data_IF_016647791026
#
_entry.id   IF_016647791026
#
_cell.length_a   1.000
_cell.length_b   1.000
_cell.length_c   1.000
_cell.angle_alpha   90.00
_cell.angle_beta   90.00
_cell.angle_gamma   90.00
#
_symmetry.space_group_name_H-M   'P 1'
#
loop_
_entity.id
_entity.type
_entity.pdbx_description
1 polymer ?
#
# COMPACT_ATOMS: atom_id res chain seq x y z
N UNK A 1 -66.90 21.69 50.95
CA UNK A 1 -66.50 23.69 50.36
C UNK A 1 -65.48 24.24 51.36
N UNK A 2 -64.35 24.16 50.98
CA UNK A 2 -63.40 25.51 51.09
C UNK A 2 -62.48 25.46 49.83
N UNK A 3 -62.49 26.04 49.14
CA UNK A 3 -61.34 26.41 48.04
C UNK A 3 -60.24 26.91 49.03
N UNK A 4 -58.95 27.02 48.15
CA UNK A 4 -57.87 27.64 48.45
C UNK A 4 -56.75 27.05 47.16
N UNK A 5 -57.03 27.93 46.23
CA UNK A 5 -55.99 28.35 45.09
C UNK A 5 -54.97 28.93 45.77
N UNK A 6 -53.51 28.50 45.25
CA UNK A 6 -52.79 29.42 44.83
C UNK A 6 -51.32 28.48 43.56
N UNK A 7 -51.90 28.92 42.77
CA UNK A 7 -50.76 29.31 41.89
C UNK A 7 -49.24 29.06 42.40
N UNK A 8 -48.41 28.29 42.03
CA UNK A 8 -46.59 28.84 41.64
C UNK A 8 -46.37 28.23 40.72
N UNK A 9 -46.14 29.08 39.36
CA UNK A 9 -45.48 29.23 38.42
C UNK A 9 -43.75 29.29 39.09
N UNK A 10 -43.18 27.88 39.32
CA UNK A 10 -41.90 28.51 38.73
C UNK A 10 -41.18 29.05 37.56
N UNK A 11 -40.31 30.19 37.63
CA UNK A 11 -39.34 29.86 36.30
C UNK A 11 -38.79 29.27 36.27
N UNK A 12 -38.62 28.57 35.20
CA UNK A 12 -37.24 27.54 34.61
C UNK A 12 -35.99 28.62 33.77
N UNK A 13 -35.52 29.55 34.74
CA UNK A 13 -34.57 30.57 34.99
C UNK A 13 -33.40 29.11 34.98
N UNK A 14 -32.80 28.36 34.51
CA UNK A 14 -31.54 27.63 34.66
C UNK A 14 -30.89 27.56 33.40
N UNK A 15 -30.54 28.64 33.06
CA UNK A 15 -29.06 28.76 31.65
C UNK A 15 -28.12 29.24 32.13
N UNK A 16 -27.36 28.56 33.13
CA UNK A 16 -26.13 29.00 33.59
C UNK A 16 -25.39 28.56 34.39
N UNK A 17 -24.04 28.03 33.72
CA UNK A 17 -23.36 26.60 34.34
C UNK A 17 -23.12 25.28 33.07
N UNK A 18 -23.14 25.23 31.95
CA UNK A 18 -21.90 24.80 32.03
C UNK A 18 -20.96 24.29 32.45
N UNK A 19 -21.03 23.32 33.28
CA UNK A 19 -19.48 22.83 33.77
C UNK A 19 -18.60 23.18 33.89
N UNK A 20 -17.69 24.05 34.60
CA UNK A 20 -16.53 24.05 34.28
C UNK A 20 -15.32 23.29 33.75
N UNK A 21 -15.82 21.87 33.84
CA UNK A 21 -15.20 20.71 33.11
C UNK A 21 -15.61 20.67 31.95
N UNK A 22 -16.78 20.61 31.13
CA UNK A 22 -16.78 21.32 29.50
C UNK A 22 -16.56 21.94 28.89
N UNK A 23 -15.81 23.36 29.61
CA UNK A 23 -15.02 24.43 29.31
C UNK A 23 -13.82 24.05 28.51
N UNK A 24 -13.43 22.98 29.66
CA UNK A 24 -12.01 22.77 30.06
C UNK A 24 -11.29 21.42 28.60
N UNK A 25 -12.63 20.58 28.67
CA UNK A 25 -13.02 19.59 27.73
C UNK A 25 -13.05 20.20 26.16
N UNK A 26 -13.65 21.10 25.61
CA UNK A 26 -13.58 22.10 25.12
C UNK A 26 -12.49 22.55 24.60
N UNK A 27 -11.61 22.98 25.56
CA UNK A 27 -10.57 23.83 25.34
C UNK A 27 -9.61 22.82 24.35
N UNK A 28 -9.56 21.45 25.57
CA UNK A 28 -7.92 20.56 24.69
C UNK A 28 -9.01 20.07 23.24
N UNK A 29 -9.92 20.11 23.15
CA UNK A 29 -10.14 19.49 21.86
C UNK A 29 -9.97 20.57 20.76
N UNK A 30 -10.22 21.87 21.00
CA UNK A 30 -9.68 23.18 20.07
C UNK A 30 -7.87 23.00 19.87
N UNK A 31 -7.71 22.41 20.70
CA UNK A 31 -6.02 22.73 20.96
C UNK A 31 -5.60 21.65 19.79
N UNK A 32 -6.30 20.08 20.27
CA UNK A 32 -5.88 18.79 19.29
C UNK A 32 -6.47 19.41 17.92
N UNK A 33 -7.51 19.97 17.23
CA UNK A 33 -8.04 20.53 16.12
C UNK A 33 -6.73 21.42 15.48
N UNK A 34 -5.90 21.86 16.19
CA UNK A 34 -5.48 23.30 15.69
C UNK A 34 -3.90 22.54 15.32
N UNK A 35 -3.58 21.34 16.46
CA UNK A 35 -2.36 20.86 16.28
C UNK A 35 -2.36 19.89 14.71
N UNK A 36 -3.87 19.16 14.78
CA UNK A 36 -3.88 18.34 13.13
C UNK A 36 -3.79 19.17 12.12
N UNK A 37 -4.30 20.23 11.81
CA UNK A 37 -4.62 21.34 10.64
C UNK A 37 -2.94 21.61 10.66
N UNK A 38 -2.39 22.04 11.75
CA UNK A 38 -1.13 22.18 11.44
C UNK A 38 -0.48 21.62 11.06
N UNK A 39 -0.19 20.07 11.37
CA UNK A 39 0.30 18.94 10.93
C UNK A 39 0.24 18.63 9.32
N UNK A 40 -1.35 18.57 9.05
CA UNK A 40 -1.36 18.58 7.77
C UNK A 40 -0.65 19.22 6.50
N UNK A 41 -1.02 20.54 6.52
CA UNK A 41 -0.51 21.44 6.41
C UNK A 41 1.31 21.93 6.07
N UNK A 42 1.69 20.90 6.88
CA UNK A 42 3.22 20.91 7.06
C UNK A 42 3.64 19.62 6.22
N UNK A 43 2.51 18.64 6.49
CA UNK A 43 2.71 17.79 5.38
C UNK A 43 3.00 17.81 4.04
N UNK A 44 1.38 19.13 3.54
CA UNK A 44 1.20 19.31 2.06
C UNK A 44 2.07 20.45 1.60
N UNK A 45 3.18 21.29 2.83
CA UNK A 45 4.57 22.27 2.14
C UNK A 45 5.77 21.05 1.94
N UNK A 46 5.82 20.41 2.53
CA UNK A 46 6.64 18.88 2.71
C UNK A 46 6.88 18.08 1.57
N UNK A 47 5.70 17.85 1.04
CA UNK A 47 5.38 16.71 0.35
C UNK A 47 6.13 17.76 -0.96
N UNK A 48 6.99 16.75 -1.93
CA UNK A 48 7.70 17.23 -3.19
C UNK A 48 6.06 17.18 -3.85
N UNK A 49 6.46 18.59 -5.03
CA UNK A 49 5.49 18.52 -6.09
C UNK A 49 5.69 16.91 -6.74
N UNK A 50 5.04 16.10 -6.75
CA UNK A 50 4.90 15.33 -7.86
C UNK A 50 3.96 15.51 -8.98
N UNK A 51 3.42 16.61 -9.37
CA UNK A 51 2.44 17.12 -10.63
C UNK A 51 3.63 18.18 -11.29
N UNK A 52 4.37 17.90 -11.70
CA UNK A 52 4.02 18.73 -13.59
C UNK A 52 5.20 18.31 -14.48
N UNK A 53 5.14 17.26 -15.37
CA UNK A 53 5.99 17.32 -16.62
C UNK A 53 5.38 16.85 -17.53
N UNK A 54 4.52 17.72 -17.89
CA UNK A 54 3.84 18.29 -19.60
C UNK A 54 3.87 19.87 -20.07
N UNK A 55 5.39 20.23 -20.34
CA UNK A 55 5.30 21.25 -21.34
C UNK A 55 6.78 20.91 -22.05
N UNK A 56 6.37 21.00 -23.31
CA UNK A 56 7.76 20.56 -24.77
C UNK A 56 8.12 21.65 -24.94
N UNK A 57 9.39 21.94 -25.44
CA UNK A 57 10.08 22.53 -26.18
C UNK A 57 10.31 24.03 -26.03
N UNK A 58 11.74 24.82 -25.88
CA UNK A 58 12.02 25.31 -27.23
C UNK A 58 13.63 25.54 -26.91
N UNK A 59 14.75 25.65 -28.05
CA UNK A 59 16.02 25.51 -28.10
C UNK A 59 17.10 26.54 -28.05
N UNK A 60 17.87 26.37 -28.47
CA UNK A 60 19.16 27.16 -28.12
C UNK A 60 20.15 27.90 -27.06
N UNK A 61 20.98 27.93 -26.65
CA UNK A 61 22.39 28.52 -26.58
C UNK A 61 23.45 27.80 -26.05
N UNK A 62 24.48 27.59 -26.82
CA UNK A 62 26.14 27.02 -26.69
C UNK A 62 26.67 27.86 -25.63
N UNK A 63 27.28 27.13 -25.03
CA UNK A 63 28.18 27.23 -23.73
C UNK A 63 29.23 25.78 -23.37
N UNK A 64 30.37 25.64 -24.53
CA UNK A 64 31.61 25.03 -23.92
C UNK A 64 32.16 24.72 -23.11
N UNK A 65 31.74 23.61 -22.32
CA UNK A 65 32.84 23.82 -21.40
C UNK A 65 33.28 21.51 -21.43
N UNK A 66 34.61 21.76 -21.32
CA UNK A 66 35.49 20.63 -21.38
C UNK A 66 35.14 19.96 -20.01
N UNK A 67 34.19 18.87 -19.72
CA UNK A 67 34.74 17.73 -18.62
C UNK A 67 34.50 16.74 -19.37
N UNK A 68 35.54 16.22 -19.62
CA UNK A 68 35.38 14.33 -20.03
C UNK A 68 34.87 13.48 -18.44
N UNK A 69 33.41 13.66 -18.96
CA UNK A 69 32.93 12.75 -18.18
C UNK A 69 32.85 11.09 -18.87
N UNK A 70 33.77 10.27 -18.37
CA UNK A 70 33.62 9.01 -18.11
C UNK A 70 31.82 9.04 -18.36
N UNK A 71 31.22 8.69 -19.37
CA UNK A 71 29.75 7.90 -19.33
C UNK A 71 30.11 6.45 -18.89
N UNK A 72 29.83 6.15 -17.70
CA UNK A 72 29.80 4.98 -17.38
C UNK A 72 28.41 4.88 -18.27
N UNK A 73 28.09 4.06 -18.75
CA UNK A 73 27.35 3.48 -19.81
C UNK A 73 27.01 2.41 -18.91
N UNK A 74 26.15 2.32 -17.69
CA UNK A 74 25.59 1.70 -17.17
C UNK A 74 24.48 0.32 -18.26
N UNK A 75 25.32 -0.79 -17.72
CA UNK A 75 24.44 -1.84 -18.77
C UNK A 75 23.33 -2.41 -17.63
N UNK A 76 22.31 -1.46 -17.94
CA UNK A 76 21.18 -2.16 -18.01
C UNK A 76 20.96 -3.49 -18.34
N UNK A 77 21.19 -4.00 -17.50
CA UNK A 77 20.84 -5.70 -17.60
C UNK A 77 19.39 -5.32 -17.67
N UNK A 78 18.72 -5.50 -18.49
CA UNK A 78 16.97 -5.76 -18.56
C UNK A 78 16.79 -7.34 -17.67
N UNK A 79 16.55 -7.15 -16.41
CA UNK A 79 16.60 -7.97 -15.18
C UNK A 79 15.35 -8.53 -15.56
N UNK A 80 14.66 -8.03 -16.46
CA UNK A 80 13.35 -8.23 -16.57
C UNK A 80 12.52 -9.13 -17.88
N UNK A 81 13.77 -9.59 -18.67
CA UNK A 81 13.59 -10.09 -20.12
C UNK A 81 13.10 -11.70 -20.34
N UNK A 82 12.11 -12.17 -20.17
CA UNK A 82 11.42 -13.00 -19.20
C UNK A 82 11.93 -14.13 -20.22
N UNK A 83 12.82 -13.98 -21.74
CA UNK A 83 12.62 -14.81 -23.00
C UNK A 83 14.36 -15.30 -22.59
N UNK A 84 14.68 -14.68 -21.23
CA UNK A 84 16.25 -15.33 -20.80
C UNK A 84 15.65 -16.23 -19.70
N UNK A 85 14.93 -16.77 -19.08
CA UNK A 85 14.49 -17.10 -17.69
C UNK A 85 14.54 -18.74 -18.14
N UNK A 86 14.91 -19.81 -17.60
CA UNK A 86 15.00 -21.00 -17.90
C UNK A 86 13.99 -21.82 -16.82
N UNK A 87 13.38 -20.95 -15.68
CA UNK A 87 12.60 -21.34 -14.45
C UNK A 87 11.57 -22.47 -15.48
N UNK A 88 10.96 -23.48 -14.25
CA UNK A 88 10.26 -24.49 -14.82
C UNK A 88 8.95 -23.72 -13.75
N UNK A 89 8.11 -23.63 -14.12
CA UNK A 89 6.64 -22.90 -13.59
C UNK A 89 5.72 -24.26 -13.45
N UNK A 90 4.74 -24.24 -12.51
CA UNK A 90 3.80 -25.12 -12.39
C UNK A 90 2.60 -24.38 -13.02
N UNK A 91 2.47 -25.03 -14.00
CA UNK A 91 0.97 -24.81 -15.16
C UNK A 91 -0.54 -24.86 -14.11
N UNK A 92 -1.07 -23.49 -15.10
CA UNK A 92 -2.28 -23.51 -14.35
C UNK A 92 -2.80 -23.48 -15.55
N UNK A 93 -4.38 -23.36 -15.46
CA UNK A 93 -5.47 -23.93 -16.69
C UNK A 93 -6.64 -22.08 -16.71
N UNK A 94 -6.63 -21.88 -15.29
CA UNK A 94 -7.36 -20.86 -15.23
C UNK A 94 -6.82 -19.82 -14.24
N UNK A 95 -5.71 -20.14 -13.82
CA UNK A 95 -5.34 -19.15 -12.74
C UNK A 95 -6.22 -18.41 -11.97
N UNK A 96 -6.91 -19.65 -10.58
CA UNK A 96 -7.43 -19.27 -9.87
C UNK A 96 -6.80 -18.44 -8.50
N UNK A 97 -6.78 -17.43 -8.29
CA UNK A 97 -6.50 -16.67 -7.64
C UNK A 97 -7.30 -16.87 -6.30
N UNK A 98 -8.33 -17.21 -6.12
CA UNK A 98 -8.99 -17.86 -4.80
C UNK A 98 -8.74 -18.97 -4.25
N UNK A 99 -7.99 -19.84 -4.84
CA UNK A 99 -7.18 -21.13 -4.11
C UNK A 99 -7.78 -22.32 -4.51
N UNK A 100 -8.36 -22.32 -6.13
CA UNK A 100 -8.58 -23.60 -6.28
C UNK A 100 -7.91 -24.32 -7.06
N UNK A 101 -6.50 -23.59 -7.58
CA UNK A 101 -5.67 -24.17 -8.38
C UNK A 101 -4.26 -24.17 -7.20
N UNK A 102 -3.32 -24.88 -7.59
CA UNK A 102 -1.51 -24.52 -7.18
C UNK A 102 -1.42 -24.00 -8.77
N UNK A 103 0.01 -22.84 -8.91
CA UNK A 103 0.32 -22.68 -10.26
C UNK A 103 1.60 -21.46 -9.58
N UNK A 104 2.61 -21.58 -10.44
CA UNK A 104 3.41 -20.32 -10.55
C UNK A 104 3.24 -19.87 -12.03
N UNK A 105 3.62 -17.87 -11.37
CA UNK A 105 4.08 -17.47 -12.62
C UNK A 105 5.41 -16.58 -12.46
N UNK A 106 5.78 -15.51 -13.85
CA UNK A 106 6.88 -15.00 -13.82
C UNK A 106 6.24 -13.31 -13.86
N UNK A 107 6.62 -12.36 -12.89
CA UNK A 107 6.16 -10.71 -13.13
C UNK A 107 7.62 -9.85 -13.04
N UNK A 108 7.60 -9.25 -13.87
CA UNK A 108 8.74 -8.02 -13.10
C UNK A 108 8.26 -7.01 -11.95
N UNK A 109 8.57 -6.59 -11.36
CA UNK A 109 7.83 -5.89 -10.53
C UNK A 109 9.30 -4.86 -9.19
N UNK A 110 8.84 -4.77 -8.51
CA UNK A 110 9.59 -3.74 -7.09
C UNK A 110 8.88 -4.10 -5.99
N UNK A 111 9.27 -3.67 -4.68
CA UNK A 111 8.68 -3.90 -3.32
C UNK A 111 8.64 -2.46 -3.34
N UNK A 112 7.10 -2.64 -2.69
CA UNK A 112 6.77 -0.86 -2.09
C UNK A 112 6.23 -1.28 -0.72
N UNK A 113 6.01 -0.47 -0.11
CA UNK A 113 5.51 -0.32 1.74
C UNK A 113 4.49 0.85 1.44
N UNK A 114 3.76 0.18 2.45
CA UNK A 114 2.40 1.32 3.05
C UNK A 114 1.74 1.01 4.40
N UNK A 115 2.08 1.85 5.14
CA UNK A 115 1.24 1.83 6.61
C UNK A 115 -0.36 1.81 6.22
N UNK A 116 -1.02 0.76 6.53
CA UNK A 116 -2.64 0.69 6.67
C UNK A 116 -2.85 0.69 7.93
N UNK A 117 -4.01 1.36 8.40
CA UNK A 117 -4.63 1.48 9.58
C UNK A 117 -5.87 0.32 8.96
N UNK A 118 -5.73 -0.92 10.05
CA UNK A 118 -6.67 -2.24 10.09
C UNK A 118 -7.66 -1.57 11.23
N UNK A 119 -8.96 -1.74 10.81
CA UNK A 119 -10.23 -1.50 11.41
C UNK A 119 -10.25 -2.87 12.34
N UNK A 120 -9.60 -3.46 13.53
CA UNK A 120 -9.80 -4.63 13.73
C UNK A 120 -11.27 -4.67 14.83
N UNK A 121 -12.42 -5.48 14.55
CA UNK A 121 -13.72 -5.23 15.34
C UNK A 121 -13.04 -5.53 17.07
N UNK A 122 -13.51 -4.42 17.72
CA UNK A 122 -13.92 -3.76 18.79
C UNK A 122 -12.09 -3.38 19.51
N UNK A 123 -11.01 -3.17 18.46
CA UNK A 123 -9.67 -3.11 19.71
C UNK A 123 -9.37 -1.66 18.70
N UNK A 124 -8.35 -0.94 19.50
CA UNK A 124 -7.52 0.02 18.85
C UNK A 124 -7.35 0.11 17.53
N UNK A 125 -7.52 0.87 16.68
CA UNK A 125 -6.91 0.60 15.24
C UNK A 125 -5.44 0.16 15.00
N UNK A 126 -5.59 -1.16 14.56
CA UNK A 126 -3.98 -1.66 13.91
C UNK A 126 -3.39 -1.21 13.16
N UNK A 127 -2.25 -0.19 13.16
CA UNK A 127 -1.38 0.33 11.99
C UNK A 127 -0.56 -0.75 11.75
N UNK A 128 -0.33 -1.57 10.39
CA UNK A 128 0.71 -2.18 9.71
C UNK A 128 1.71 -1.58 9.22
N UNK A 129 2.55 -1.60 8.76
CA UNK A 129 3.07 -1.80 7.74
C UNK A 129 3.13 -2.61 6.33
N UNK A 130 2.82 -2.97 5.74
CA UNK A 130 2.12 -4.13 4.82
C UNK A 130 3.43 -3.91 3.42
N UNK A 131 3.67 -4.98 3.00
CA UNK A 131 4.76 -4.96 1.99
C UNK A 131 3.26 -5.53 0.81
N UNK A 132 4.14 -4.64 -0.38
CA UNK A 132 3.24 -4.65 -1.69
C UNK A 132 4.48 -5.43 -3.02
N UNK A 133 4.14 -5.88 -3.46
CA UNK A 133 4.62 -6.09 -4.88
C UNK A 133 4.02 -5.42 -6.07
N UNK A 134 4.79 -4.14 -6.54
CA UNK A 134 4.35 -3.26 -7.54
C UNK A 134 4.97 -3.56 -8.73
N UNK A 135 4.06 -4.57 -9.67
CA UNK A 135 4.51 -5.11 -10.73
C UNK A 135 4.09 -4.53 -12.59
N UNK A 136 5.54 -4.46 -12.95
CA UNK A 136 5.82 -3.22 -13.94
C UNK A 136 5.53 -3.89 -15.20
N UNK A 137 5.08 -5.68 -15.28
CA UNK A 137 5.34 -5.90 -16.12
C UNK A 137 5.10 -7.81 -15.99
N UNK A 138 4.15 -8.45 -16.96
CA UNK A 138 3.74 -9.67 -16.76
C UNK A 138 4.47 -10.47 -17.23
N UNK A 139 4.45 -11.72 -17.52
CA UNK A 139 4.92 -12.69 -18.17
C UNK A 139 3.38 -12.96 -19.06
N UNK A 140 2.51 -13.46 -18.24
CA UNK A 140 1.56 -14.27 -18.79
C UNK A 140 0.23 -13.46 -18.95
N UNK A 141 -0.49 -12.69 -19.71
CA UNK A 141 -1.44 -11.75 -19.97
C UNK A 141 -2.88 -12.52 -19.25
N UNK A 142 -2.90 -14.05 -19.57
CA UNK A 142 -4.01 -14.62 -19.01
C UNK A 142 -3.66 -14.43 -17.25
N UNK A 143 -3.18 -14.53 -16.57
CA UNK A 143 -2.88 -14.01 -14.92
C UNK A 143 -2.45 -12.73 -14.41
N UNK A 144 -2.50 -11.75 -15.39
CA UNK A 144 -3.16 -10.57 -15.24
C UNK A 144 -4.66 -10.16 -15.76
N UNK A 145 -5.21 -11.11 -16.51
CA UNK A 145 -6.81 -11.02 -16.47
C UNK A 145 -7.42 -11.51 -15.81
N UNK A 146 -7.14 -12.81 -14.92
CA UNK A 146 -7.64 -13.35 -13.63
C UNK A 146 -7.11 -12.37 -12.00
N UNK A 147 -5.94 -11.32 -12.56
CA UNK A 147 -6.03 -10.33 -11.43
C UNK A 147 -6.98 -9.62 -11.36
N UNK A 148 -7.24 -9.10 -12.90
CA UNK A 148 -8.19 -7.91 -13.10
C UNK A 148 -9.57 -8.59 -12.78
N UNK A 149 -10.01 -9.42 -12.95
CA UNK A 149 -11.24 -10.02 -12.35
C UNK A 149 -11.39 -10.25 -11.04
N UNK A 150 -10.27 -10.53 -9.95
CA UNK A 150 -10.32 -10.69 -8.86
C UNK A 150 -10.36 -9.18 -8.35
N UNK A 151 -9.51 -8.15 -8.85
CA UNK A 151 -10.06 -6.47 -8.64
C UNK A 151 -11.02 -6.03 -8.52
N UNK A 152 -11.79 -6.50 -9.48
CA UNK A 152 -13.16 -5.58 -10.30
C UNK A 152 -14.30 -6.52 -9.16
N UNK A 153 -13.79 -8.32 -8.47
CA UNK A 153 -14.90 -8.87 -7.47
C UNK A 153 -14.47 -8.51 -6.53
N UNK A 154 -14.13 -7.24 -6.10
CA UNK A 154 -13.67 -6.90 -4.63
C UNK A 154 -12.90 -7.46 -3.71
N UNK A 155 -11.69 -8.37 -4.79
CA UNK A 155 -10.60 -8.64 -3.60
C UNK A 155 -10.05 -7.00 -3.66
N UNK A 156 -9.86 -6.92 -2.15
CA UNK A 156 -9.39 -5.10 -1.66
C UNK A 156 -7.85 -5.64 -1.34
N UNK A 157 -6.86 -6.65 -1.26
CA UNK A 157 -5.70 -7.22 -0.74
C UNK A 157 -4.70 -6.78 -1.91
N UNK A 158 -5.28 -6.75 -3.25
CA UNK A 158 -4.85 -6.71 -4.55
C UNK A 158 -5.31 -5.09 -5.04
N UNK A 159 -4.55 -4.28 -5.07
CA UNK A 159 -4.96 -2.82 -6.26
C UNK A 159 -4.55 -2.54 -7.68
N UNK A 160 -5.18 -2.10 -8.28
CA UNK A 160 -5.35 -1.80 -9.87
C UNK A 160 -5.26 0.00 -10.26
N UNK A 161 -4.29 0.54 -9.73
CA UNK A 161 -4.37 2.09 -9.88
C UNK A 161 -3.43 2.62 -10.74
N UNK A 162 -4.21 3.18 -12.02
CA UNK A 162 -3.04 3.80 -13.09
C UNK A 162 -2.60 2.81 -14.17
N UNK A 163 -3.07 1.46 -14.40
CA UNK A 163 -1.93 0.61 -14.60
C UNK A 163 -0.91 -0.28 -13.85
N UNK A 164 -0.37 0.23 -12.55
CA UNK A 164 0.16 -0.38 -11.58
C UNK A 164 -0.67 -1.30 -11.15
N UNK A 165 -0.41 -2.78 -11.18
CA UNK A 165 -0.62 -3.64 -9.82
C UNK A 165 -0.06 -3.93 -8.88
N UNK A 166 -0.66 -3.99 -7.68
CA UNK A 166 -0.05 -4.15 -6.46
C UNK A 166 -0.59 -5.03 -5.72
N UNK A 167 0.63 -6.51 -5.57
CA UNK A 167 0.17 -7.52 -4.71
C UNK A 167 0.70 -7.37 -3.46
N UNK A 168 -0.51 -7.87 -2.41
CA UNK A 168 0.19 -8.15 -1.05
C UNK A 168 0.93 -8.97 -0.97
N UNK A 169 2.26 -8.94 -0.51
CA UNK A 169 3.14 -9.65 -0.02
C UNK A 169 3.35 -9.93 1.37
N UNK A 170 2.10 -9.75 2.34
CA UNK A 170 2.09 -9.68 3.76
C UNK A 170 2.64 -8.36 4.55
N UNK A 171 3.24 -8.45 5.70
CA UNK A 171 3.69 -7.51 6.76
C UNK A 171 5.40 -7.13 6.13
N UNK A 172 5.48 -6.00 6.52
CA UNK A 172 6.94 -5.44 7.10
C UNK A 172 7.34 -5.55 8.33
N UNK A 173 7.97 -6.39 8.97
CA UNK A 173 8.42 -6.51 10.19
C UNK A 173 10.23 -6.91 10.74
N UNK A 174 10.52 -6.11 11.36
CA UNK A 174 12.16 -6.78 11.98
C UNK A 174 12.79 -7.03 10.49
N UNK A 175 12.92 -5.37 9.34
CA UNK A 175 13.85 -5.25 8.44
C UNK A 175 13.15 -6.66 6.96
N UNK A 176 12.38 -7.84 7.25
CA UNK A 176 11.92 -8.12 6.61
C UNK A 176 10.28 -8.42 5.79
N UNK A 177 10.10 -9.13 4.75
CA UNK A 177 8.83 -9.33 4.37
C UNK A 177 8.59 -10.79 5.16
N UNK A 178 7.31 -11.03 6.21
CA UNK A 178 6.43 -11.95 6.85
C UNK A 178 5.07 -12.18 6.65
N UNK A 179 4.76 -13.15 6.70
CA UNK A 179 3.42 -13.57 6.59
C UNK A 179 2.47 -14.57 7.48
N UNK A 180 1.32 -14.49 8.02
CA UNK A 180 1.01 -15.30 9.05
C UNK A 180 1.31 -16.88 9.04
N UNK A 181 1.57 -17.01 8.02
CA UNK A 181 1.64 -18.48 7.08
C UNK A 181 3.60 -18.89 7.34
N UNK A 182 4.36 -17.73 7.68
CA UNK A 182 5.91 -17.98 8.14
C UNK A 182 6.57 -17.17 6.82
N UNK A 183 7.74 -17.42 6.33
CA UNK A 183 8.56 -16.95 5.56
C UNK A 183 8.08 -17.11 4.12
N UNK A 184 7.88 -15.87 3.52
CA UNK A 184 7.67 -16.07 2.26
C UNK A 184 8.38 -16.17 1.43
N UNK A 185 9.46 -15.70 1.31
CA UNK A 185 10.89 -15.62 0.64
C UNK A 185 12.07 -16.17 1.43
N UNK A 186 13.02 -16.99 0.35
CA UNK A 186 14.36 -17.24 0.94
C UNK A 186 14.75 -15.94 0.99
N UNK A 187 16.52 -15.99 1.88
CA UNK A 187 16.74 -14.91 2.36
C UNK A 187 17.63 -13.68 1.22
N UNK A 188 18.28 -14.81 -0.10
CA UNK A 188 19.31 -14.12 -0.74
C UNK A 188 17.53 -13.24 -1.69
N UNK A 189 16.44 -13.86 -2.23
CA UNK A 189 15.18 -13.11 -2.70
C UNK A 189 15.20 -12.07 -1.66
N UNK A 190 14.89 -12.41 -0.57
CA UNK A 190 14.55 -11.12 0.93
C UNK A 190 15.77 -9.98 -0.09
N UNK A 191 16.59 -9.87 0.17
CA UNK A 191 17.71 -9.19 -0.12
C UNK A 191 17.51 -8.16 -1.26
N UNK A 192 17.50 -8.95 -2.33
CA UNK A 192 17.29 -8.44 -3.62
C UNK A 192 15.50 -7.58 -4.09
N UNK A 193 14.55 -8.21 -3.20
CA UNK A 193 13.20 -7.32 -3.39
C UNK A 193 13.53 -6.21 -2.89
N UNK A 194 14.71 -6.21 -1.28
CA UNK A 194 14.19 -4.84 -0.76
C UNK A 194 15.27 -4.13 -1.40
N UNK A 195 16.01 -4.10 -2.28
CA UNK A 195 16.95 -3.56 -3.00
C UNK A 195 16.46 -3.09 -4.51
N UNK A 196 15.03 -3.72 -4.80
CA UNK A 196 14.37 -3.24 -5.77
C UNK A 196 13.91 -2.13 -6.02
N UNK A 197 13.76 -1.61 -6.98
CA UNK A 197 12.97 0.00 -6.96
C UNK A 197 12.35 0.09 -8.54
N UNK A 198 11.63 1.18 -8.50
CA UNK A 198 10.98 1.57 -9.29
C UNK A 198 11.95 1.33 -10.91
N UNK A 199 13.09 1.77 -10.62
CA UNK A 199 14.13 1.64 -12.07
C UNK A 199 14.69 0.55 -12.38
N UNK A 200 14.52 -0.25 -10.84
CA UNK A 200 15.85 -1.36 -10.92
C UNK A 200 14.81 -2.34 -10.51
N UNK A 201 13.72 -2.56 -11.09
CA UNK A 201 12.44 -4.06 -11.10
C UNK A 201 13.19 -5.26 -10.91
N UNK A 202 12.80 -6.08 -10.15
CA UNK A 202 13.29 -7.49 -10.11
C UNK A 202 12.45 -8.61 -11.02
N UNK A 203 12.77 -9.64 -11.88
CA UNK A 203 12.07 -10.66 -11.83
C UNK A 203 12.00 -11.52 -10.52
N UNK A 204 10.42 -11.88 -10.63
CA UNK A 204 9.81 -12.78 -9.30
C UNK A 204 8.73 -13.55 -9.87
N UNK A 205 8.76 -14.56 -9.42
CA UNK A 205 8.44 -15.86 -9.82
C UNK A 205 7.40 -15.93 -8.32
N UNK A 206 6.12 -15.79 -8.37
CA UNK A 206 5.28 -16.00 -8.29
C UNK A 206 4.54 -17.39 -7.67
N UNK A 207 4.74 -18.15 -6.08
CA UNK A 207 3.94 -19.27 -6.24
C UNK A 207 2.92 -18.67 -5.39
N UNK A 208 1.41 -20.09 -6.05
CA UNK A 208 -0.05 -19.74 -5.46
C UNK A 208 -0.31 -21.53 -4.79
N UNK A 209 -0.43 -21.29 -4.04
CA UNK A 209 -1.35 -22.51 -3.19
C UNK A 209 -3.01 -22.51 -3.04
N UNK A 210 -3.08 -24.11 -3.12
CA UNK A 210 -4.49 -24.56 -2.51
C UNK A 210 -4.91 -23.64 -1.44
N UNK A 211 -5.45 -22.73 -0.70
CA UNK A 211 -5.96 -22.12 0.19
C UNK A 211 -7.38 -21.09 0.55
N UNK A 212 -7.92 -21.73 1.38
CA UNK A 212 -9.76 -22.01 2.02
C UNK A 212 -9.07 -20.41 2.65
N UNK A 213 -10.08 -19.10 1.80
CA UNK A 213 -10.17 -18.08 2.44
C UNK A 213 -9.52 -16.87 3.46
N UNK A 214 -9.68 -15.74 2.86
CA UNK A 214 -9.01 -14.48 3.34
C UNK A 214 -9.66 -14.00 4.12
N UNK A 215 -9.20 -13.80 5.78
CA UNK A 215 -9.35 -13.22 6.91
C UNK A 215 -8.46 -12.65 7.73
N UNK A 216 -7.27 -12.74 7.86
CA UNK A 216 -5.93 -12.49 8.52
C UNK A 216 -5.16 -10.99 7.96
N UNK A 217 -4.71 -10.64 8.70
CA UNK A 217 -4.18 -9.12 9.57
C UNK A 217 -2.96 -8.87 8.62
N UNK A 218 -2.13 -9.85 8.39
CA UNK A 218 -1.13 -9.68 7.44
C UNK A 218 -0.94 -10.58 6.08
N UNK A 219 -2.89 -11.30 5.64
CA UNK A 219 -2.88 -11.92 4.75
C UNK A 219 -1.98 -11.28 3.26
N UNK A 220 -0.99 -12.35 2.98
CA UNK A 220 -0.57 -12.47 1.30
C UNK A 220 -1.59 -13.59 0.62
N UNK A 221 -1.65 -12.85 -0.72
CA UNK A 221 -2.17 -14.02 -1.79
C UNK A 221 -1.14 -14.84 -2.71
N UNK A 222 -0.03 -14.36 -2.69
CA UNK A 222 1.23 -14.85 -3.24
C UNK A 222 1.46 -15.81 -2.01
N UNK A 223 1.69 -17.41 -1.99
CA UNK A 223 2.62 -18.48 -1.09
C UNK A 223 4.04 -18.40 -1.17
N UNK A 224 4.52 -17.62 -2.33
CA UNK A 224 5.96 -18.03 -2.30
C UNK A 224 6.07 -16.84 -3.81
N UNK A 225 7.06 -15.93 -2.72
CA UNK A 225 7.62 -15.14 -3.86
C UNK A 225 9.51 -15.72 -3.85
N UNK A 226 9.80 -15.54 -5.00
CA UNK A 226 11.58 -15.98 -5.53
C UNK A 226 12.48 -15.09 -6.38
N UNK A 227 13.20 -14.40 -6.01
CA UNK A 227 13.60 -13.37 -7.24
C UNK A 227 14.72 -14.56 -8.11
N UNK A 228 14.45 -14.30 -9.22
CA UNK A 228 15.43 -15.40 -10.32
C UNK A 228 16.50 -14.74 -10.47
#
# INVERSE_FOLDING_TARGET
MKEGDMDLHEPFEGHEHATTSLKVLLLIFAVVLIAALGYFVYQTNTTPDSTDYSAKTVKDAAATNDATETATTETTTDDCDFTKTTVTLKTATTYDLGGGEEFDTLVCGYLTQKEENMALEGDEPLTKNRAYLTVTKFQDEKFKAALDKQISDGNTVNSAAAGTYQLGCGCYENSKIVSDTGDLTDAASQVKLLASTKDKPVMVKLGFQVHAGRGCSCCNLVDKLEVI
#
